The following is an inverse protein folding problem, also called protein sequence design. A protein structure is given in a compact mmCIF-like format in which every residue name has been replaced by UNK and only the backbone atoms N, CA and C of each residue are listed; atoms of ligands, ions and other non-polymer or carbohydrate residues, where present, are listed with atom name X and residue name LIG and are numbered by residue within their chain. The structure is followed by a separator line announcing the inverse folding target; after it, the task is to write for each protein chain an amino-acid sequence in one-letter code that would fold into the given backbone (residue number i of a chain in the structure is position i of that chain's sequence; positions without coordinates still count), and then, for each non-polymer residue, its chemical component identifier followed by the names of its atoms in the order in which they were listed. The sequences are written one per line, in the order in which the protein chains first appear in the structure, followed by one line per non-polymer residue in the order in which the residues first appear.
data_IF_605609986664
#
_entry.id   IF_605609986664
#
_cell.length_a   1.000
_cell.length_b   1.000
_cell.length_c   1.000
_cell.angle_alpha   90.00
_cell.angle_beta   90.00
_cell.angle_gamma   90.00
#
_symmetry.space_group_name_H-M   'P 1'
#
loop_
_entity.id
_entity.type
_entity.pdbx_description
1 polymer ?
#
# COMPACT_ATOMS: atom_id res chain seq x y z
N UNK A 1 0.89 -17.66 -3.73
CA UNK A 1 0.90 -19.48 -2.95
C UNK A 1 -0.33 -19.91 -3.12
N UNK A 2 -1.08 -19.88 -4.03
CA UNK A 2 -2.68 -20.68 -4.28
C UNK A 2 -2.28 -21.80 -5.05
N UNK A 3 -0.82 -21.88 -6.17
CA UNK A 3 -0.49 -22.95 -6.94
C UNK A 3 0.03 -24.37 -6.38
N UNK A 4 0.38 -23.91 -5.01
CA UNK A 4 1.58 -24.92 -3.97
C UNK A 4 0.52 -26.31 -4.01
N UNK A 5 -0.67 -25.70 -2.94
CA UNK A 5 -1.28 -27.01 -2.67
C UNK A 5 -2.05 -27.57 -3.91
N UNK A 6 -1.97 -27.13 -5.00
CA UNK A 6 -3.22 -27.50 -5.96
C UNK A 6 -2.14 -28.75 -6.99
N UNK A 7 -0.75 -28.05 -6.94
CA UNK A 7 0.48 -28.63 -7.85
C UNK A 7 1.30 -29.52 -7.84
N UNK A 8 2.00 -28.66 -6.35
CA UNK A 8 2.76 -28.77 -5.95
C UNK A 8 3.69 -30.36 -5.61
N UNK A 9 3.34 -31.42 -5.64
CA UNK A 9 3.10 -32.96 -5.89
C UNK A 9 3.62 -33.52 -7.22
N UNK A 10 2.92 -32.76 -8.01
CA UNK A 10 2.85 -32.95 -9.60
C UNK A 10 3.67 -32.01 -10.76
N UNK A 11 3.97 -30.91 -10.08
CA UNK A 11 4.26 -29.94 -10.86
C UNK A 11 5.50 -28.75 -10.28
N UNK A 12 5.85 -29.54 -9.12
CA UNK A 12 7.02 -28.58 -7.81
C UNK A 12 8.11 -27.27 -8.95
N UNK A 13 9.05 -28.52 -9.91
CA UNK A 13 9.83 -27.83 -10.93
C UNK A 13 9.51 -26.90 -11.61
N UNK A 14 8.38 -26.86 -12.33
CA UNK A 14 7.77 -26.07 -13.60
C UNK A 14 7.18 -24.90 -12.61
N UNK A 15 6.58 -24.84 -11.30
CA UNK A 15 6.46 -23.78 -10.46
C UNK A 15 7.65 -23.35 -10.16
N UNK A 16 8.52 -23.77 -9.15
CA UNK A 16 9.82 -23.53 -8.91
C UNK A 16 10.37 -22.27 -10.04
N UNK A 17 10.16 -22.65 -11.12
CA UNK A 17 10.95 -22.24 -12.48
C UNK A 17 9.86 -20.81 -12.86
N UNK A 18 8.96 -21.14 -12.73
CA UNK A 18 7.58 -19.67 -12.70
C UNK A 18 7.54 -18.49 -11.53
N UNK A 19 8.62 -18.49 -10.44
CA UNK A 19 9.30 -17.30 -9.01
C UNK A 19 10.51 -17.48 -8.96
N UNK A 20 11.38 -18.12 -10.10
CA UNK A 20 12.66 -17.76 -10.61
C UNK A 20 13.31 -16.03 -11.06
N UNK A 21 12.19 -15.31 -11.24
CA UNK A 21 12.44 -13.82 -11.56
C UNK A 21 11.86 -12.94 -10.51
N UNK A 22 11.77 -13.74 -9.36
CA UNK A 22 11.53 -12.55 -8.21
C UNK A 22 12.55 -11.27 -7.56
N UNK A 23 11.69 -9.87 -7.13
CA UNK A 23 12.66 -8.69 -7.08
C UNK A 23 12.77 -8.94 -5.19
N UNK A 24 13.95 -8.07 -5.15
CA UNK A 24 14.27 -7.81 -4.05
C UNK A 24 13.64 -6.16 -3.51
N UNK A 25 13.17 -6.23 -2.75
CA UNK A 25 12.49 -4.92 -2.03
C UNK A 25 14.49 -3.73 -1.67
N UNK A 26 14.83 -4.42 -0.96
CA UNK A 26 16.30 -3.47 -1.26
C UNK A 26 17.19 -2.97 -1.97
N UNK A 27 17.09 -1.68 -2.01
CA UNK A 27 17.34 -0.70 -2.92
C UNK A 27 16.20 -0.14 -3.72
N UNK A 28 15.12 -0.94 -3.97
CA UNK A 28 14.04 -0.26 -4.53
C UNK A 28 13.23 1.26 -3.78
N UNK A 29 12.46 1.59 -4.73
CA UNK A 29 11.91 3.51 -4.01
C UNK A 29 10.73 2.70 -3.96
N UNK A 30 9.96 3.31 -2.50
CA UNK A 30 8.56 2.91 -2.50
C UNK A 30 8.11 4.59 -2.37
N UNK A 31 6.84 4.60 -3.20
CA UNK A 31 6.54 5.70 -3.24
C UNK A 31 4.88 6.10 -1.92
N UNK A 32 5.27 6.84 -1.12
CA UNK A 32 4.23 6.41 -0.57
C UNK A 32 2.89 8.15 -0.35
N UNK A 33 1.55 7.79 -1.02
CA UNK A 33 1.11 9.17 -0.88
C UNK A 33 -0.21 8.98 0.63
N UNK A 34 0.43 9.99 1.16
CA UNK A 34 0.17 10.03 2.34
C UNK A 34 0.06 9.97 3.00
N UNK A 35 0.96 10.72 4.14
CA UNK A 35 1.94 10.89 5.19
C UNK A 35 1.45 11.00 6.73
N UNK A 36 0.21 10.23 6.66
CA UNK A 36 -0.51 10.37 7.99
C UNK A 36 -0.14 9.48 8.78
N UNK A 37 -0.81 8.60 9.99
CA UNK A 37 -0.23 7.82 11.27
C UNK A 37 0.31 6.58 10.53
N UNK A 38 -0.76 6.12 9.11
CA UNK A 38 -0.46 4.83 8.54
C UNK A 38 0.93 4.80 7.55
N UNK A 39 1.09 6.01 6.59
CA UNK A 39 1.98 6.20 5.43
C UNK A 39 3.36 6.43 6.35
N UNK A 40 3.63 6.95 7.54
CA UNK A 40 4.87 6.83 8.39
C UNK A 40 5.05 5.63 9.06
N UNK A 41 4.58 4.79 9.51
CA UNK A 41 4.46 3.45 9.89
C UNK A 41 5.14 2.28 8.58
N UNK A 42 4.34 2.76 7.42
CA UNK A 42 4.56 2.00 6.41
C UNK A 42 6.31 2.34 5.68
N UNK A 43 6.34 3.93 6.07
CA UNK A 43 7.86 4.92 6.11
C UNK A 43 8.80 3.69 7.04
N UNK A 44 8.81 3.76 7.81
CA UNK A 44 9.61 2.65 9.05
C UNK A 44 9.70 1.40 8.51
N UNK A 45 8.79 0.77 8.06
CA UNK A 45 8.85 -0.43 7.62
C UNK A 45 9.90 -0.65 6.53
N UNK A 46 9.94 -0.01 5.43
CA UNK A 46 10.25 0.07 4.33
C UNK A 46 11.82 0.71 4.05
N UNK A 47 12.25 1.48 5.21
CA UNK A 47 13.23 2.05 6.09
C UNK A 47 14.02 0.76 6.18
N UNK A 48 13.28 0.07 7.25
CA UNK A 48 13.79 -0.73 7.55
C UNK A 48 14.74 -2.18 6.74
N UNK A 49 13.79 -2.38 5.85
CA UNK A 49 14.45 -3.30 4.59
C UNK A 49 15.08 -2.74 3.95
N UNK A 50 15.22 -1.82 4.04
CA UNK A 50 16.66 -1.12 2.76
C UNK A 50 15.61 -0.38 1.64
N UNK A 51 14.70 0.02 1.49
CA UNK A 51 13.94 0.61 0.70
C UNK A 51 14.52 1.92 0.27
N UNK A 52 14.28 2.81 -0.06
CA UNK A 52 14.12 4.41 -0.62
C UNK A 52 12.88 4.65 -0.37
N UNK A 53 12.52 5.74 0.42
CA UNK A 53 11.55 6.17 0.46
C UNK A 53 11.19 7.89 0.19
N UNK A 54 10.30 7.61 -0.61
CA UNK A 54 10.11 8.88 -1.13
C UNK A 54 8.09 9.22 -0.80
N UNK A 55 7.83 10.45 -1.01
CA UNK A 55 6.35 10.53 -0.14
C UNK A 55 5.94 11.66 -0.64
N UNK A 56 4.24 11.75 -0.95
CA UNK A 56 3.46 12.67 -1.00
C UNK A 56 2.73 12.95 -0.10
N UNK A 57 2.08 14.15 0.27
CA UNK A 57 1.04 14.33 1.12
C UNK A 57 0.73 16.04 0.91
N UNK A 58 -0.22 16.72 1.37
CA UNK A 58 -0.99 17.90 0.74
C UNK A 58 -0.83 18.69 2.47
N UNK A 59 -0.63 18.14 3.22
CA UNK A 59 -0.74 18.90 4.32
C UNK A 59 0.26 18.45 5.47
N UNK A 60 1.25 17.76 5.06
CA UNK A 60 2.46 17.22 5.93
C UNK A 60 3.11 17.78 5.09
N UNK A 61 4.49 18.74 5.28
CA UNK A 61 5.60 18.92 4.43
C UNK A 61 6.72 17.99 5.08
N UNK A 62 7.03 17.26 5.90
CA UNK A 62 8.31 16.79 6.34
C UNK A 62 7.37 16.46 7.65
N UNK A 63 8.33 14.60 7.26
CA UNK A 63 7.64 13.82 8.80
C UNK A 63 9.36 13.27 9.27
N UNK A 64 9.69 13.10 10.43
CA UNK A 64 10.95 12.76 11.06
C UNK A 64 10.35 11.08 11.76
N UNK A 65 10.78 10.10 10.67
CA UNK A 65 10.39 8.56 11.15
C UNK A 65 11.52 8.21 12.07
N UNK A 66 10.68 7.84 13.35
CA UNK A 66 11.50 7.15 14.35
C UNK A 66 11.63 5.66 13.78
N UNK A 67 12.83 5.24 13.46
CA UNK A 67 13.50 3.78 13.07
C UNK A 67 13.97 3.12 14.90
N UNK A 68 13.19 2.25 15.39
CA UNK A 68 13.99 1.20 16.44
C UNK A 68 14.21 0.13 16.31
N UNK A 69 15.39 -0.43 17.17
CA UNK A 69 15.79 -1.32 17.16
C UNK A 69 15.58 -2.11 18.60
N UNK A 70 15.96 -3.49 18.31
CA UNK A 70 15.48 -4.47 19.52
C UNK A 70 16.66 -3.80 20.90
N UNK A 71 17.44 -3.24 20.69
CA UNK A 71 18.49 -3.31 21.89
C UNK A 71 18.16 -1.50 22.65
N UNK A 72 16.73 -0.94 22.21
CA UNK A 72 16.38 0.22 22.06
C UNK A 72 17.45 1.62 21.48
N UNK A 73 18.27 1.16 20.72
CA UNK A 73 18.29 2.15 20.01
C UNK A 73 17.57 2.69 18.34
N UNK A 74 17.48 4.04 18.58
CA UNK A 74 17.11 4.31 17.02
C UNK A 74 17.81 5.21 16.47
N UNK A 75 17.02 5.36 15.03
CA UNK A 75 17.90 6.44 14.48
C UNK A 75 16.20 7.12 13.68
N UNK A 76 16.72 8.61 13.84
CA UNK A 76 15.99 9.39 12.86
C UNK A 76 16.04 9.88 11.58
N UNK A 77 15.11 9.37 10.91
CA UNK A 77 15.35 9.69 9.05
C UNK A 77 14.20 10.89 9.17
N UNK A 78 14.67 12.03 8.23
CA UNK A 78 13.38 12.77 7.63
C UNK A 78 13.04 12.41 6.17
N UNK A 79 11.95 12.75 5.99
CA UNK A 79 10.95 12.63 4.78
C UNK A 79 10.43 13.93 4.63
N UNK A 80 10.99 14.02 3.23
CA UNK A 80 10.25 15.95 2.95
C UNK A 80 9.31 14.98 1.41
N UNK A 81 8.01 15.68 1.61
CA UNK A 81 6.93 15.12 0.95
C UNK A 81 7.10 16.51 -0.60
N UNK A 82 7.12 15.62 -1.66
CA UNK A 82 7.37 16.30 -3.05
C UNK A 82 5.42 15.78 -3.55
N UNK A 83 5.34 17.02 -4.66
CA UNK A 83 4.29 17.06 -5.50
C UNK A 83 4.16 15.04 -5.87
N UNK A 84 3.03 14.96 -6.12
CA UNK A 84 2.79 13.68 -6.37
C UNK A 84 3.36 12.83 -7.57
N UNK A 85 3.08 14.04 -8.67
CA UNK A 85 3.69 13.49 -9.76
C UNK A 85 4.88 12.67 -9.67
N UNK A 86 6.22 13.60 -9.11
CA UNK A 86 7.55 13.10 -8.33
C UNK A 86 7.73 11.61 -7.88
N UNK A 87 6.69 11.48 -7.04
CA UNK A 87 6.36 10.23 -6.55
C UNK A 87 5.81 9.03 -7.26
N UNK A 88 4.76 9.35 -8.57
CA UNK A 88 4.33 8.45 -9.06
C UNK A 88 5.97 8.20 -10.37
N UNK A 89 6.65 8.93 -10.59
CA UNK A 89 7.43 9.13 -11.67
C UNK A 89 8.58 8.18 -11.17
N UNK A 90 8.84 8.30 -9.98
CA UNK A 90 10.15 8.17 -9.60
C UNK A 90 10.58 6.52 -8.43
N UNK A 91 9.02 5.98 -8.36
CA UNK A 91 8.37 4.99 -7.53
C UNK A 91 8.65 3.53 -8.26
N UNK A 92 9.32 2.40 -7.62
CA UNK A 92 9.09 0.97 -8.22
C UNK A 92 7.76 0.17 -7.34
N UNK A 93 7.66 0.59 -6.18
CA UNK A 93 6.38 0.44 -5.66
C UNK A 93 5.23 1.45 -5.04
N UNK A 94 4.35 1.93 -5.23
CA UNK A 94 3.53 2.50 -4.42
C UNK A 94 2.68 2.07 -3.65
N UNK A 95 2.23 2.92 -2.43
CA UNK A 95 1.26 2.31 -1.43
C UNK A 95 0.39 3.90 -1.68
N UNK A 96 -0.95 3.62 -1.22
CA UNK A 96 -2.09 4.83 -0.89
C UNK A 96 -2.49 4.35 0.78
N UNK A 97 -2.26 5.32 1.50
CA UNK A 97 -2.50 5.95 2.82
C UNK A 97 -3.60 7.34 2.63
N UNK A 98 -4.52 7.60 1.78
CA UNK A 98 -5.25 8.73 2.08
C UNK A 98 -6.77 8.09 1.79
N UNK A 99 -7.62 9.54 2.47
CA UNK A 99 -8.82 9.31 2.14
C UNK A 99 -9.69 9.40 1.21
N UNK A 100 -10.77 8.59 1.30
CA UNK A 100 -11.91 8.66 -0.10
C UNK A 100 -11.90 9.93 -0.50
N UNK A 101 -11.83 9.73 -1.64
CA UNK A 101 -11.52 10.99 -2.93
C UNK A 101 -13.40 11.50 -2.86
N UNK A 102 -13.56 12.69 -3.00
CA UNK A 102 -14.80 13.33 -2.83
C UNK A 102 -15.59 13.14 -4.56
N UNK A 103 -14.61 13.47 -5.13
CA UNK A 103 -14.81 13.36 -6.88
C UNK A 103 -13.99 12.45 -7.55
N UNK A 104 -14.08 11.67 -8.31
CA UNK A 104 -13.19 11.29 -9.56
C UNK A 104 -12.33 9.77 -8.56
N UNK A 105 -11.35 10.14 -9.39
CA UNK A 105 -9.87 9.09 -8.67
C UNK A 105 -8.50 9.99 -8.13
N UNK A 106 -7.89 9.43 -7.24
CA UNK A 106 -6.63 9.81 -7.34
C UNK A 106 -5.49 9.52 -8.20
N UNK A 107 -5.75 8.17 -8.72
CA UNK A 107 -5.09 6.98 -9.70
C UNK A 107 -5.81 6.46 -10.72
N UNK A 108 -5.89 7.21 -11.83
CA UNK A 108 -6.36 6.87 -12.79
C UNK A 108 -5.96 6.95 -14.20
N UNK A 109 -5.96 7.08 -15.41
CA UNK A 109 -5.17 6.89 -16.73
C UNK A 109 -4.04 7.63 -16.62
N UNK A 110 -4.49 8.60 -16.63
CA UNK A 110 -3.30 9.73 -16.61
C UNK A 110 -2.06 9.86 -15.20
N UNK A 111 -2.76 9.22 -13.86
CA UNK A 111 -1.72 9.07 -13.16
C UNK A 111 -0.52 7.40 -13.47
N UNK A 112 -1.53 6.35 -14.07
CA UNK A 112 -0.81 5.35 -14.52
C UNK A 112 0.19 5.58 -15.38
N UNK A 113 -0.11 6.54 -16.53
CA UNK A 113 0.75 7.11 -17.62
C UNK A 113 1.99 7.13 -17.08
N UNK A 114 2.21 8.41 -16.11
CA UNK A 114 3.57 9.21 -15.49
C UNK A 114 4.27 7.80 -14.85
N UNK A 115 3.75 6.78 -14.51
CA UNK A 115 4.69 5.96 -13.33
C UNK A 115 5.63 5.13 -14.50
N UNK A 116 6.04 4.55 -13.61
CA UNK A 116 7.54 3.61 -13.85
C UNK A 116 6.96 2.19 -14.61
N UNK A 117 7.28 1.86 -15.90
CA UNK A 117 7.01 1.07 -16.44
C UNK A 117 7.52 -0.59 -15.83
N UNK A 118 6.41 -1.39 -15.12
CA UNK A 118 6.52 -2.54 -14.37
C UNK A 118 6.33 -1.77 -13.18
N UNK A 119 5.64 -1.14 -12.37
CA UNK A 119 5.38 -0.02 -11.12
C UNK A 119 4.53 -1.36 -10.63
N UNK A 120 4.88 -1.50 -9.16
CA UNK A 120 3.87 -2.20 -7.96
C UNK A 120 2.88 -0.97 -7.78
N UNK A 121 1.47 -1.65 -7.23
CA UNK A 121 0.78 -0.71 -6.31
C UNK A 121 -0.15 -1.59 -5.52
N UNK A 122 0.00 -0.70 -4.21
CA UNK A 122 -0.80 -1.09 -3.36
C UNK A 122 -2.15 -0.54 -2.56
N UNK A 123 -3.19 -0.88 -2.28
CA UNK A 123 -4.39 0.19 -2.05
C UNK A 123 -4.66 -0.39 -0.73
N UNK A 124 -4.65 0.01 0.46
CA UNK A 124 -5.26 -0.67 1.54
C UNK A 124 -5.90 0.67 2.54
N UNK A 125 -6.21 1.50 1.33
CA UNK A 125 -6.28 2.76 2.53
C UNK A 125 -8.20 2.94 2.31
N UNK A 126 -8.90 3.02 0.82
CA UNK A 126 -10.27 3.52 0.68
C UNK A 126 -10.03 3.02 -1.25
N UNK A 127 -11.77 2.43 -1.16
CA UNK A 127 -12.06 1.87 -2.20
C UNK A 127 -12.44 3.46 -3.43
N UNK A 128 -12.08 3.39 -4.50
CA UNK A 128 -12.35 4.71 -5.27
C UNK A 128 -11.18 5.30 -5.16
N UNK A 129 -9.82 5.47 -4.84
CA UNK A 129 -8.94 5.80 -4.41
C UNK A 129 -8.21 5.72 -6.00
N UNK A 130 -8.47 4.49 -6.67
CA UNK A 130 -7.73 3.44 -7.66
C UNK A 130 -9.28 3.75 -8.68
N UNK A 131 -8.94 4.25 -9.99
CA UNK A 131 -9.80 3.42 -10.77
C UNK A 131 -9.62 2.35 -11.44
N UNK A 132 -10.10 1.45 -11.04
CA UNK A 132 -10.48 0.35 -11.53
C UNK A 132 -10.21 -0.62 -12.50
N UNK A 133 -11.22 0.21 -13.25
CA UNK A 133 -11.06 0.09 -14.86
C UNK A 133 -9.38 0.19 -15.32
N UNK A 134 -9.08 1.81 -15.10
CA UNK A 134 -7.67 1.96 -15.35
C UNK A 134 -6.55 0.99 -14.73
N UNK A 135 -6.98 0.42 -13.19
CA UNK A 135 -5.84 -0.16 -13.00
C UNK A 135 -5.87 -1.81 -14.04
N UNK A 136 -6.81 -2.08 -14.07
CA UNK A 136 -7.10 -3.35 -15.05
C UNK A 136 -6.39 -2.96 -16.35
N UNK A 137 -6.67 -2.18 -16.78
CA UNK A 137 -6.02 -1.72 -18.31
C UNK A 137 -4.57 -1.48 -17.98
N UNK A 138 -3.99 -0.73 -16.84
CA UNK A 138 -2.51 -1.26 -16.73
C UNK A 138 -1.41 -2.39 -16.48
N UNK A 139 -2.73 -3.11 -15.73
CA UNK A 139 -2.07 -4.65 -15.61
C UNK A 139 -1.80 -5.45 -16.51
N UNK A 140 -3.29 -5.37 -17.63
CA UNK A 140 -2.95 -6.20 -19.02
C UNK A 140 -2.15 -5.36 -19.61
N UNK A 141 -1.39 -4.48 -20.11
CA UNK A 141 -0.53 -3.40 -20.60
C UNK A 141 0.96 -4.20 -19.80
N UNK A 142 0.88 -4.33 -19.12
CA UNK A 142 2.27 -4.30 -18.19
C UNK A 142 2.53 -3.12 -17.48
N UNK A 143 2.28 -1.86 -17.93
CA UNK A 143 2.76 -0.58 -17.26
C UNK A 143 2.53 -0.94 -15.67
N UNK A 144 1.83 -1.67 -15.02
CA UNK A 144 1.36 -1.96 -13.28
C UNK A 144 1.89 -3.51 -13.95
N UNK A 145 2.68 -3.92 -13.10
CA UNK A 145 3.50 -5.32 -12.71
C UNK A 145 2.37 -6.52 -12.19
N UNK A 146 1.96 -5.54 -11.15
CA UNK A 146 1.16 -6.22 -10.21
C UNK A 146 0.20 -5.18 -9.15
N UNK A 147 -0.84 -5.79 -8.54
CA UNK A 147 -1.24 -4.67 -7.61
C UNK A 147 -1.56 -5.62 -6.47
N UNK A 148 -1.59 -4.77 -5.25
CA UNK A 148 -2.26 -5.22 -4.05
C UNK A 148 -3.21 -4.60 -3.21
N UNK A 149 -4.89 -4.87 -3.27
CA UNK A 149 -5.97 -4.37 -3.06
C UNK A 149 -6.49 -5.09 -1.52
N UNK A 150 -7.29 -4.24 -0.68
CA UNK A 150 -7.49 -4.80 0.45
C UNK A 150 -8.68 -3.81 0.29
N UNK A 151 -9.41 -3.05 -0.02
CA UNK A 151 -10.47 -2.40 -0.38
C UNK A 151 -10.91 -1.86 -1.95
N UNK A 152 -12.14 -1.94 -2.61
CA UNK A 152 -12.75 -1.71 -3.60
C UNK A 152 -13.87 -1.25 -3.52
N UNK A 153 -13.68 -0.39 -4.93
CA UNK A 153 -15.26 -0.17 -5.41
C UNK A 153 -16.36 -1.07 -4.79
N UNK A 154 -18.01 -0.42 -4.94
CA UNK A 154 -18.49 -1.28 -4.44
C UNK A 154 -18.56 -2.28 -3.59
N UNK A 155 -17.84 -2.03 -2.37
CA UNK A 155 -17.61 -3.03 -1.23
C UNK A 155 -19.49 -3.51 -0.57
N UNK A 156 -20.12 -4.59 -0.52
CA UNK A 156 -19.27 -5.60 -0.12
C UNK A 156 -19.21 -6.91 -1.66
N UNK A 157 -19.55 -5.90 -2.65
CA UNK A 157 -19.79 -6.69 -4.18
C UNK A 157 -18.90 -6.32 -5.05
N UNK A 158 -17.33 -6.13 -4.79
CA UNK A 158 -15.96 -5.93 -5.79
C UNK A 158 -16.42 -6.43 -7.45
N UNK A 159 -15.90 -6.02 -8.40
CA UNK A 159 -15.98 -6.61 -9.31
C UNK A 159 -15.64 -7.58 -9.70
N UNK A 160 -16.14 -8.27 -10.87
CA UNK A 160 -15.60 -9.89 -11.28
C UNK A 160 -14.17 -9.97 -11.91
N UNK A 161 -14.44 -8.57 -12.96
CA UNK A 161 -13.09 -8.26 -13.46
C UNK A 161 -11.82 -8.43 -12.22
N UNK A 162 -12.29 -7.17 -11.31
CA UNK A 162 -10.67 -7.12 -10.64
C UNK A 162 -10.84 -8.56 -9.66
N UNK A 163 -11.90 -9.40 -9.48
CA UNK A 163 -11.88 -10.62 -8.26
C UNK A 163 -11.21 -12.16 -9.18
N UNK A 164 -11.20 -11.54 -10.68
CA UNK A 164 -10.63 -12.34 -11.32
C UNK A 164 -9.05 -12.74 -11.98
N UNK A 165 -8.90 -11.63 -11.52
CA UNK A 165 -7.34 -10.89 -12.26
C UNK A 165 -6.16 -11.60 -11.61
N UNK A 166 -5.48 -12.50 -12.67
CA UNK A 166 -4.50 -13.28 -11.70
C UNK A 166 -3.29 -12.27 -11.17
N UNK A 167 -2.76 -10.90 -11.97
CA UNK A 167 -1.98 -10.07 -11.16
C UNK A 167 -2.95 -9.35 -9.76
N UNK A 168 -3.51 -9.41 -9.34
CA UNK A 168 -3.86 -8.99 -7.72
C UNK A 168 -4.09 -10.56 -7.29
N UNK A 169 -3.29 -9.51 -6.08
CA UNK A 169 -3.24 -10.17 -4.86
C UNK A 169 -4.75 -9.27 -3.84
N UNK A 170 -5.40 -10.06 -3.31
CA UNK A 170 -6.67 -9.24 -2.51
C UNK A 170 -6.79 -10.26 -1.41
N UNK A 171 -7.22 -9.30 -0.09
CA UNK A 171 -7.78 -9.82 1.14
C UNK A 171 -9.09 -8.82 1.31
N UNK A 172 -10.34 -9.06 2.09
CA UNK A 172 -11.41 -8.98 1.88
C UNK A 172 -11.70 -7.51 3.57
N UNK A 173 -10.54 -6.41 3.06
CA UNK A 173 -10.89 -5.20 4.03
C UNK A 173 -10.50 -5.33 5.27
N UNK A 174 -9.14 -6.40 5.54
CA UNK A 174 -8.74 -6.68 6.69
C UNK A 174 -7.34 -5.96 7.65
N UNK A 175 -7.32 -4.73 7.01
CA UNK A 175 -6.06 -4.03 6.85
C UNK A 175 -5.61 -3.91 9.02
N UNK A 176 -7.03 -3.71 9.49
CA UNK A 176 -6.85 -2.85 10.34
C UNK A 176 -7.87 -3.89 11.70
N UNK A 177 -8.13 -4.88 11.21
CA UNK A 177 -8.65 -6.61 11.78
C UNK A 177 -7.70 -7.69 12.70
N UNK A 178 -6.57 -6.80 13.48
CA UNK A 178 -5.92 -7.21 13.99
C UNK A 178 -6.52 -7.06 15.63
N UNK A 179 -6.34 -8.36 16.33
CA UNK A 179 -6.28 -8.02 17.77
C UNK A 179 -6.36 -6.41 18.64
N UNK A 180 -4.55 -6.79 18.18
CA UNK A 180 -3.89 -5.51 18.77
C UNK A 180 -4.45 -4.09 18.13
N UNK A 181 -4.91 -4.28 17.11
CA UNK A 181 -5.34 -2.80 16.21
C UNK A 181 -6.67 -2.24 17.14
N UNK A 182 -7.84 -3.69 17.10
CA UNK A 182 -9.04 -3.12 17.78
C UNK A 182 -8.34 -2.56 19.17
N UNK A 183 -7.68 -3.31 19.86
CA UNK A 183 -7.34 -2.80 21.35
C UNK A 183 -7.20 -1.19 21.45
N UNK A 184 -6.07 -0.71 20.77
CA UNK A 184 -5.80 0.09 20.54
C UNK A 184 -7.07 1.18 19.94
N UNK A 185 -7.65 0.81 19.08
CA UNK A 185 -8.42 1.39 18.52
C UNK A 185 -9.83 2.13 19.88
N UNK A 186 -10.13 0.80 20.46
CA UNK A 186 -11.03 0.97 21.87
C UNK A 186 -10.54 1.27 23.01
N UNK A 187 -9.25 1.42 23.03
CA UNK A 187 -8.87 2.72 24.35
C UNK A 187 -8.55 4.09 23.66
N UNK A 188 -8.00 4.05 22.54
CA UNK A 188 -8.17 5.78 21.77
C UNK A 188 -9.35 6.22 22.02
N UNK A 189 -10.46 5.20 21.53
CA UNK A 189 -11.61 5.93 21.49
C UNK A 189 -12.31 6.35 22.81
N UNK A 190 -12.39 5.42 23.80
CA UNK A 190 -12.59 5.65 25.44
C UNK A 190 -11.41 7.06 25.71
N UNK A 191 -10.43 7.12 26.07
CA UNK A 191 -9.48 8.31 25.79
C UNK A 191 -10.07 9.43 25.31
N UNK A 192 -10.86 9.69 24.29
CA UNK A 192 -11.22 10.58 23.40
C UNK A 192 -12.67 11.12 24.14
N UNK A 193 -13.31 10.05 24.26
CA UNK A 193 -14.77 10.09 25.06
C UNK A 193 -15.13 11.13 26.05
N UNK A 194 -13.74 10.38 27.05
CA UNK A 194 -13.29 10.56 28.40
C UNK A 194 -13.00 12.18 28.31
N UNK A 195 -11.99 12.06 27.36
CA UNK A 195 -11.67 13.69 27.13
C UNK A 195 -12.82 15.10 27.02
N UNK A 196 -13.92 14.70 26.28
CA UNK A 196 -14.75 15.41 25.65
C UNK A 196 -15.69 16.04 26.62
N UNK A 197 -15.73 14.49 27.83
CA UNK A 197 -17.49 14.72 28.47
C UNK A 197 -16.67 15.09 29.80
N UNK A 198 -15.03 15.18 29.71
CA UNK A 198 -14.57 15.78 31.01
C UNK A 198 -14.64 14.73 32.45
N UNK A 199 -14.81 13.66 31.99
CA UNK A 199 -14.74 12.79 33.00
C UNK A 199 -13.04 11.93 33.19
N UNK A 200 -13.14 12.35 34.14
CA UNK A 200 -11.83 11.57 34.92
C UNK A 200 -11.96 10.12 35.28
#
# INVERSE_FOLDING_TARGET
NRKMPLLGDSEFAKLKKSYEKGIELRGKTIGIVGMGRIGQEVARIALGLGMRVIAADSNVGRASIKVKFYNNQFINVDIETEPIEGVLKHADFITLHVPAQKEGYMIGEKEFEMMKNGVAIVNCSRGGVIDEKALVSALNSGKVAFAGLDVFINEPTPSKEILNHAKISMTPHTGASTLEAQDRIGLSLAEQICSILQVQ
#
